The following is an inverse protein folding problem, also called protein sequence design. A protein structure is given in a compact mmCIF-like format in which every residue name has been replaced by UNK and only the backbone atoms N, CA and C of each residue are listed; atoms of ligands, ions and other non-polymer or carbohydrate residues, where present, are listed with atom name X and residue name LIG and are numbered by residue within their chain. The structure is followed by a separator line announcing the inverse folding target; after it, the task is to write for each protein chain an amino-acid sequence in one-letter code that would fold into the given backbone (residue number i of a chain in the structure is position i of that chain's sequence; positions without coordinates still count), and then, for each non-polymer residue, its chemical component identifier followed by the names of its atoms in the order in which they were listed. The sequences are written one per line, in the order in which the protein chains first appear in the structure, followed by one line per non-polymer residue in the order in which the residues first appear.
data_IF_130034666629
#
_entry.id   IF_130034666629
#
_cell.length_a   1.000
_cell.length_b   1.000
_cell.length_c   1.000
_cell.angle_alpha   90.00
_cell.angle_beta   90.00
_cell.angle_gamma   90.00
#
_symmetry.space_group_name_H-M   'P 1'
#
loop_
_entity.id
_entity.type
_entity.pdbx_description
1 polymer ?
#
# COMPACT_ATOMS: atom_id res chain seq x y z
N UNK A 1 -5.15 10.31 26.74
CA UNK A 1 -4.32 11.99 26.05
C UNK A 1 -2.74 10.83 24.80
N UNK A 2 -2.28 10.41 25.43
CA UNK A 2 -0.93 9.49 24.20
C UNK A 2 -1.18 8.93 23.11
N UNK A 3 -2.41 8.29 22.84
CA UNK A 3 -3.17 8.13 21.66
C UNK A 3 -4.10 8.85 20.48
N UNK A 4 -4.10 9.94 20.76
CA UNK A 4 -4.50 11.66 20.68
C UNK A 4 -3.13 12.16 20.26
N UNK A 5 -2.17 12.27 20.91
CA UNK A 5 -0.81 12.60 20.52
C UNK A 5 -0.49 11.95 19.55
N UNK A 6 -0.16 10.47 19.02
CA UNK A 6 -0.32 9.46 18.39
C UNK A 6 -0.93 9.58 17.48
N UNK A 7 -2.19 10.52 17.32
CA UNK A 7 -2.71 10.49 15.95
C UNK A 7 -2.38 12.01 15.14
N UNK A 8 -1.66 12.71 15.84
CA UNK A 8 -1.39 14.31 15.98
C UNK A 8 0.55 14.05 15.51
N UNK A 9 1.07 13.29 15.72
CA UNK A 9 1.90 13.05 15.34
C UNK A 9 2.20 12.00 13.65
N UNK A 10 1.52 11.05 13.63
CA UNK A 10 0.54 10.48 12.59
C UNK A 10 0.54 11.52 10.85
N UNK A 11 -0.26 12.63 11.71
CA UNK A 11 -0.74 13.90 10.89
C UNK A 11 0.69 14.64 10.08
N UNK A 12 1.48 14.98 11.26
CA UNK A 12 2.44 15.62 10.88
C UNK A 12 3.63 14.39 9.71
N UNK A 13 3.46 13.72 10.29
CA UNK A 13 4.05 12.74 9.02
C UNK A 13 3.73 12.58 7.97
N UNK A 14 2.21 13.13 7.50
CA UNK A 14 2.00 13.12 6.37
C UNK A 14 2.36 14.03 5.11
N UNK A 15 3.33 14.84 5.53
CA UNK A 15 3.91 16.19 4.56
C UNK A 15 5.26 15.35 4.60
N UNK A 16 6.10 14.04 5.26
CA UNK A 16 6.96 13.57 5.07
C UNK A 16 6.76 12.76 3.35
N UNK A 17 8.09 12.58 2.73
CA UNK A 17 8.57 11.94 1.56
C UNK A 17 8.12 10.29 1.84
N UNK A 18 8.76 9.83 2.81
CA UNK A 18 8.84 8.48 3.41
C UNK A 18 8.17 8.34 4.97
N UNK A 19 7.56 6.90 5.39
CA UNK A 19 7.25 6.94 6.95
C UNK A 19 7.63 5.76 7.90
N UNK A 20 8.64 5.83 8.54
CA UNK A 20 8.92 4.43 9.01
C UNK A 20 7.81 3.99 9.43
N UNK A 21 7.24 3.37 9.95
CA UNK A 21 6.12 2.86 9.73
C UNK A 21 6.39 1.72 11.20
N UNK A 22 7.27 0.84 10.89
CA UNK A 22 8.02 0.36 12.04
C UNK A 22 7.92 0.76 13.68
N UNK A 23 8.77 2.00 13.20
CA UNK A 23 9.21 3.41 14.57
C UNK A 23 7.82 3.51 14.81
N UNK A 24 6.26 3.52 14.04
CA UNK A 24 5.27 4.01 14.56
C UNK A 24 4.55 2.42 15.36
N UNK A 25 4.48 1.51 14.57
CA UNK A 25 4.02 0.09 15.35
C UNK A 25 5.14 -0.15 16.72
N UNK A 26 6.11 0.44 17.27
CA UNK A 26 6.72 0.10 18.17
C UNK A 26 6.36 1.36 19.48
N UNK A 27 5.82 2.20 18.89
CA UNK A 27 5.60 3.65 19.70
C UNK A 27 4.32 3.06 20.17
N UNK A 28 3.20 2.42 19.31
CA UNK A 28 1.69 2.07 19.73
C UNK A 28 1.61 0.54 20.48
N UNK A 29 2.52 0.26 19.78
CA UNK A 29 2.48 -1.23 21.35
C UNK A 29 3.51 -1.01 22.27
N UNK A 30 3.94 -0.07 23.05
CA UNK A 30 4.54 0.68 24.13
C UNK A 30 3.14 1.31 25.46
N UNK A 31 2.42 2.12 24.14
CA UNK A 31 0.92 2.74 24.42
C UNK A 31 0.21 1.27 24.62
N UNK A 32 0.05 0.89 23.96
CA UNK A 32 -1.04 -0.60 24.16
C UNK A 32 -0.41 -0.88 25.78
N UNK A 33 0.71 -1.87 26.30
CA UNK A 33 1.33 -2.59 26.80
C UNK A 33 1.08 -1.66 28.12
N UNK A 34 1.44 -0.36 28.34
CA UNK A 34 0.97 0.47 29.16
C UNK A 34 -0.64 0.73 29.79
N UNK A 35 -1.68 0.51 29.32
CA UNK A 35 -2.89 0.50 29.34
C UNK A 35 -3.55 -0.48 29.23
N UNK A 36 -3.34 -1.47 28.90
CA UNK A 36 -4.37 -2.65 28.35
C UNK A 36 -4.97 -3.48 29.84
N UNK A 37 -4.09 -3.13 31.27
CA UNK A 37 -4.50 -3.63 32.67
C UNK A 37 -4.99 -2.70 33.15
N UNK A 38 -5.59 -1.39 32.96
CA UNK A 38 -5.54 -0.22 33.32
C UNK A 38 -7.42 -0.01 33.68
N UNK A 39 -8.22 -0.66 32.79
CA UNK A 39 -9.68 -1.01 32.51
C UNK A 39 -10.29 -1.89 33.71
N UNK A 40 -10.74 -1.80 35.20
CA UNK A 40 -11.16 -2.70 36.11
C UNK A 40 -12.37 -2.69 35.85
N UNK A 41 -13.11 -1.31 35.74
CA UNK A 41 -14.77 -1.25 36.92
C UNK A 41 -15.24 -1.66 35.33
N UNK A 42 -16.78 -2.57 35.48
CA UNK A 42 -17.55 -3.16 34.65
C UNK A 42 -17.85 -2.13 33.72
N UNK A 43 -18.58 -1.16 34.57
CA UNK A 43 -19.13 -0.02 33.85
C UNK A 43 -17.69 0.60 32.34
N UNK A 44 -17.01 0.72 32.58
CA UNK A 44 -15.77 1.02 31.53
C UNK A 44 -15.98 0.34 30.45
N UNK A 45 -16.06 -1.69 30.33
CA UNK A 45 -16.05 -2.37 29.59
C UNK A 45 -16.37 -1.93 28.21
N UNK A 46 -17.47 -0.63 27.93
CA UNK A 46 -17.93 -0.42 26.33
C UNK A 46 -16.62 0.44 26.25
N UNK A 47 -16.38 1.10 27.11
CA UNK A 47 -15.19 1.97 26.29
C UNK A 47 -14.10 1.55 26.33
N UNK A 48 -13.53 0.37 27.13
CA UNK A 48 -12.44 -0.79 26.84
C UNK A 48 -12.32 -1.16 25.71
N UNK A 49 -13.53 -1.79 25.40
CA UNK A 49 -13.65 -2.26 24.16
C UNK A 49 -13.62 -1.60 22.53
N UNK A 50 -14.20 -0.40 22.81
CA UNK A 50 -14.08 0.51 21.92
C UNK A 50 -12.53 0.84 21.47
N UNK A 51 -12.46 1.22 22.69
CA UNK A 51 -10.40 1.31 22.93
C UNK A 51 -9.62 0.31 22.47
N UNK A 52 -9.84 -0.80 22.43
CA UNK A 52 -8.96 -2.16 22.40
C UNK A 52 -9.12 -2.40 20.82
N UNK A 53 -10.80 -1.58 20.36
CA UNK A 53 -10.46 -2.48 19.02
C UNK A 53 -9.94 -1.08 18.03
N UNK A 54 -10.27 0.03 18.47
CA UNK A 54 -9.38 1.08 17.55
C UNK A 54 -7.78 0.82 17.67
N UNK A 55 -6.95 0.62 18.92
CA UNK A 55 -6.27 0.53 19.18
C UNK A 55 -5.12 -0.55 18.40
N UNK A 56 -5.84 -1.61 18.05
CA UNK A 56 -5.98 -2.80 17.76
C UNK A 56 -5.66 -2.57 16.46
N UNK A 57 -6.83 -2.66 15.93
CA UNK A 57 -6.95 -2.02 14.10
C UNK A 57 -5.67 -1.37 13.54
N UNK A 58 -5.22 -0.28 14.75
CA UNK A 58 -4.45 0.28 13.64
C UNK A 58 -2.87 0.04 14.08
N UNK A 59 -2.62 -1.06 14.87
CA UNK A 59 -1.58 -1.50 15.04
C UNK A 59 -1.81 -2.19 14.24
N UNK A 60 -2.38 -3.11 13.68
CA UNK A 60 -2.84 -4.21 12.20
C UNK A 60 -2.83 -3.69 11.23
N UNK A 61 -3.17 -2.55 11.00
CA UNK A 61 -2.53 -1.42 9.52
C UNK A 61 -1.48 -1.07 9.72
N UNK A 62 -0.24 -0.70 10.75
CA UNK A 62 0.75 -0.47 10.54
C UNK A 62 1.86 -1.34 10.31
N UNK A 63 1.47 -2.11 11.02
CA UNK A 63 1.86 -3.36 11.37
C UNK A 63 2.00 -3.98 9.17
N UNK A 64 0.47 -4.08 8.78
CA UNK A 64 0.69 -4.03 7.38
C UNK A 64 1.43 -3.40 6.77
N UNK A 65 1.37 -1.72 6.65
CA UNK A 65 2.41 -1.19 6.00
C UNK A 65 3.52 -0.92 6.03
N UNK A 66 4.23 -1.85 7.13
CA UNK A 66 5.92 -1.70 7.31
C UNK A 66 5.79 -3.11 6.64
N UNK A 67 5.10 -4.28 6.39
CA UNK A 67 5.76 -5.24 6.26
C UNK A 67 5.13 -5.41 4.43
N UNK A 68 4.46 -4.87 3.92
CA UNK A 68 4.08 -3.79 2.63
C UNK A 68 5.40 -3.32 2.10
N UNK A 69 6.27 -2.95 2.59
CA UNK A 69 7.10 -1.77 2.27
C UNK A 69 7.81 -2.46 2.02
N UNK A 70 8.49 -3.91 2.95
CA UNK A 70 9.83 -4.71 3.11
C UNK A 70 9.06 -5.98 2.30
N UNK A 71 8.13 -5.85 1.45
CA UNK A 71 7.32 -7.21 0.77
C UNK A 71 7.80 -8.52 1.32
N UNK A 72 7.04 -8.12 2.46
CA UNK A 72 6.61 -9.64 3.27
C UNK A 72 4.97 -10.13 2.99
N UNK A 73 4.99 -10.74 2.68
CA UNK A 73 3.79 -11.59 1.84
C UNK A 73 2.55 -12.04 2.87
N UNK A 74 2.86 -12.49 3.10
CA UNK A 74 2.41 -13.42 4.54
C UNK A 74 2.00 -13.23 5.55
N UNK A 75 2.95 -12.38 6.48
CA UNK A 75 2.67 -11.35 7.61
C UNK A 75 2.06 -9.96 7.12
N UNK A 76 2.03 -9.72 6.01
CA UNK A 76 0.81 -8.32 5.67
C UNK A 76 -0.21 -8.40 5.38
N UNK A 77 -0.54 -9.84 4.65
CA UNK A 77 -1.29 -10.83 4.82
C UNK A 77 -2.52 -11.03 5.83
N UNK A 78 -1.83 -11.60 7.07
CA UNK A 78 -2.46 -11.90 7.94
C UNK A 78 -2.98 -10.74 8.98
N UNK A 79 -2.15 -9.53 9.00
CA UNK A 79 -2.43 -8.11 9.66
C UNK A 79 -3.43 -7.54 9.31
N UNK A 80 -3.45 -7.67 7.43
CA UNK A 80 -4.68 -7.01 6.82
C UNK A 80 -5.99 -7.92 7.09
N UNK A 81 -5.94 -9.08 6.99
CA UNK A 81 -6.95 -10.34 7.34
C UNK A 81 -7.43 -9.68 8.94
N UNK A 82 -6.49 -9.82 10.03
CA UNK A 82 -6.70 -9.17 11.10
C UNK A 82 -7.75 -7.90 11.30
N UNK A 83 -7.41 -7.33 10.57
CA UNK A 83 -8.04 -5.01 10.73
C UNK A 83 -9.01 -5.11 9.90
N UNK A 84 -9.27 -6.01 8.77
CA UNK A 84 -10.80 -6.58 7.93
C UNK A 84 -11.98 -6.92 8.93
N UNK A 85 -11.25 -8.19 9.51
CA UNK A 85 -12.29 -9.50 10.30
C UNK A 85 -12.92 -8.31 11.20
N UNK A 86 -12.16 -7.35 12.48
CA UNK A 86 -12.28 -6.49 13.28
C UNK A 86 -13.18 -5.74 12.75
N UNK A 87 -12.60 -4.67 11.84
CA UNK A 87 -13.78 -3.56 11.30
C UNK A 87 -15.24 -4.00 10.67
N UNK A 88 -15.43 -5.09 10.37
CA UNK A 88 -16.46 -5.91 9.43
C UNK A 88 -17.45 -6.05 10.81
N UNK A 89 -16.93 -7.21 12.22
CA UNK A 89 -17.94 -7.08 12.85
C UNK A 89 -18.28 -6.12 13.54
N UNK A 90 -17.01 -4.80 13.68
CA UNK A 90 -17.66 -3.59 14.20
C UNK A 90 -18.63 -2.83 13.27
N UNK A 91 -18.49 -2.65 12.19
CA UNK A 91 -19.47 -2.08 11.25
C UNK A 91 -20.88 -2.94 11.38
N UNK A 92 -20.73 -4.34 11.28
CA UNK A 92 -21.84 -4.71 11.00
C UNK A 92 -23.07 -4.82 12.61
N UNK A 93 -21.96 -4.22 14.06
CA UNK A 93 -22.62 -4.33 15.29
C UNK A 93 -23.04 -2.34 15.07
N UNK A 94 -22.55 -2.09 14.25
CA UNK A 94 -22.84 -0.63 14.46
C UNK A 94 -23.95 -0.40 13.59
N UNK A 95 -24.20 -1.04 12.51
CA UNK A 95 -25.69 -0.93 11.40
C UNK A 95 -26.70 -1.29 12.43
N UNK A 96 -26.22 -2.63 12.74
CA UNK A 96 -27.64 -2.80 13.94
C UNK A 96 -28.14 -2.07 15.47
N UNK A 97 -27.37 -1.63 15.63
CA UNK A 97 -27.26 -0.36 16.65
C UNK A 97 -28.46 0.52 16.38
N UNK A 98 -27.66 1.38 15.09
CA UNK A 98 -28.88 2.03 14.43
C UNK A 98 -30.00 1.59 13.68
N UNK A 99 -30.16 0.57 13.42
CA UNK A 99 -31.63 0.19 12.89
C UNK A 99 -32.39 0.07 14.54
N UNK A 100 -31.92 -0.57 15.28
CA UNK A 100 -32.61 -0.68 16.69
C UNK A 100 -33.25 0.57 17.01
N UNK A 101 -32.52 1.93 17.25
CA UNK A 101 -32.28 2.55 17.83
C UNK A 101 -33.79 3.84 16.59
N UNK A 102 -34.04 3.61 15.59
CA UNK A 102 -35.23 4.05 14.09
C UNK A 102 -36.58 3.43 15.02
N UNK A 103 -36.53 2.36 15.40
CA UNK A 103 -37.71 1.73 15.86
C UNK A 103 -38.26 2.03 17.38
N UNK A 104 -37.62 2.88 18.01
CA UNK A 104 -37.77 3.06 19.37
C UNK A 104 -38.61 4.66 19.24
N UNK A 105 -38.45 5.31 18.62
CA UNK A 105 -39.16 6.49 18.45
C UNK A 105 -39.18 6.97 17.19
N UNK A 106 -40.84 6.39 16.69
CA UNK A 106 -41.67 6.82 16.01
C UNK A 106 -41.35 8.11 15.03
N UNK A 107 -41.45 8.27 13.99
CA UNK A 107 -41.42 8.98 12.61
C UNK A 107 -41.05 10.73 13.48
N UNK A 108 -40.14 10.70 12.64
CA UNK A 108 -39.44 11.64 12.30
C UNK A 108 -37.80 11.22 11.55
N UNK A 109 -37.46 11.86 10.23
CA UNK A 109 -36.14 11.53 9.65
C UNK A 109 -34.81 12.07 10.39
N UNK A 110 -34.68 11.19 11.29
CA UNK A 110 -33.07 11.71 11.88
C UNK A 110 -32.27 11.30 10.68
N UNK A 111 -31.41 12.19 10.69
CA UNK A 111 -30.02 12.75 9.83
C UNK A 111 -29.51 11.06 10.66
N UNK A 112 -29.37 10.48 9.49
CA UNK A 112 -28.61 8.76 9.98
C UNK A 112 -27.13 8.95 10.49
N UNK A 113 -26.93 8.73 11.73
CA UNK A 113 -25.63 8.38 12.25
C UNK A 113 -24.71 7.97 11.89
N UNK A 114 -24.00 9.35 11.31
CA UNK A 114 -22.47 8.70 10.45
C UNK A 114 -21.57 8.01 11.69
N UNK A 115 -20.86 6.89 11.00
CA UNK A 115 -19.43 6.18 11.79
C UNK A 115 -19.08 7.58 12.28
N UNK A 116 -17.78 7.29 13.06
CA UNK A 116 -17.16 8.54 13.85
C UNK A 116 -15.78 8.95 12.67
N UNK A 117 -15.42 9.94 12.09
CA UNK A 117 -14.67 10.13 11.03
C UNK A 117 -13.31 9.14 11.67
N UNK A 118 -12.88 9.14 12.92
CA UNK A 118 -11.42 7.95 12.71
C UNK A 118 -11.93 6.62 12.26
N UNK A 119 -13.39 6.04 12.09
CA UNK A 119 -13.41 4.37 11.99
C UNK A 119 -13.41 4.57 10.08
N UNK A 120 -14.40 5.82 10.19
CA UNK A 120 -13.82 5.51 8.15
C UNK A 120 -12.59 6.19 7.73
N UNK A 121 -11.90 6.78 8.40
CA UNK A 121 -10.25 6.96 8.19
C UNK A 121 -9.56 5.64 8.33
N UNK A 122 -9.94 4.60 9.22
CA UNK A 122 -9.45 3.18 9.55
C UNK A 122 -10.34 2.54 8.51
N UNK A 123 -10.89 2.47 7.89
CA UNK A 123 -11.72 1.59 6.99
C UNK A 123 -11.42 2.04 5.41
N UNK A 124 -10.38 3.68 5.39
CA UNK A 124 -9.77 4.21 3.85
C UNK A 124 -7.94 3.52 3.80
N UNK A 125 -7.95 3.80 5.28
CA UNK A 125 -6.45 2.99 5.25
C UNK A 125 -6.27 1.63 4.58
N UNK A 126 -7.07 0.53 5.61
CA UNK A 126 -7.38 -0.52 5.15
C UNK A 126 -7.61 -1.10 3.81
N UNK A 127 -8.30 0.15 2.86
CA UNK A 127 -8.63 -0.08 1.62
C UNK A 127 -7.40 -0.32 0.53
N UNK A 128 -6.89 1.07 1.19
CA UNK A 128 -5.31 1.84 0.30
C UNK A 128 -5.01 0.94 0.52
N UNK A 129 -4.38 0.25 1.56
CA UNK A 129 -3.37 -0.96 1.80
C UNK A 129 -3.92 -2.25 1.31
N UNK A 130 -5.17 -2.61 1.03
CA UNK A 130 -5.65 -3.31 0.59
C UNK A 130 -5.50 -3.59 -0.77
N UNK A 131 -5.30 -2.35 -1.56
CA UNK A 131 -4.94 -2.04 -3.02
C UNK A 131 -4.09 -2.27 -3.11
N UNK A 132 -2.57 -1.88 -2.43
CA UNK A 132 -1.31 -1.69 -2.43
C UNK A 132 -0.76 -2.95 -2.28
N UNK A 133 -1.78 -3.82 -1.67
CA UNK A 133 -0.95 -5.15 -0.96
C UNK A 133 -1.49 -6.42 -2.41
N UNK A 134 -2.60 -6.14 -2.81
CA UNK A 134 -3.22 -6.76 -4.10
C UNK A 134 -2.14 -6.43 -5.47
N UNK A 135 -1.88 -4.77 -5.81
CA UNK A 135 -1.00 -4.77 -6.20
C UNK A 135 0.31 -5.33 -6.24
N UNK A 136 1.24 -4.72 -5.21
CA UNK A 136 2.69 -5.41 -4.89
C UNK A 136 2.77 -7.09 -4.92
N UNK A 137 2.01 -7.76 -4.18
CA UNK A 137 1.91 -9.24 -4.41
C UNK A 137 0.79 -9.97 -5.63
N UNK A 138 0.82 -9.52 -6.42
CA UNK A 138 -0.22 -9.86 -7.99
C UNK A 138 -0.21 -10.88 -8.23
N UNK A 139 1.49 -11.35 -8.73
CA UNK A 139 2.14 -12.70 -8.91
C UNK A 139 1.82 -13.73 -7.92
N UNK A 140 2.05 -13.62 -6.98
CA UNK A 140 1.69 -14.26 -6.05
C UNK A 140 0.46 -14.80 -5.74
N UNK A 141 -0.77 -14.23 -5.89
CA UNK A 141 -2.22 -13.84 -5.52
C UNK A 141 -2.93 -14.53 -6.94
N UNK A 142 -1.86 -14.28 -8.51
CA UNK A 142 -2.41 -15.00 -9.25
C UNK A 142 -2.34 -16.52 -9.38
N UNK A 143 -1.00 -16.71 -8.95
CA UNK A 143 -0.47 -17.52 -8.80
C UNK A 143 -1.69 -19.06 -7.80
N UNK A 144 -2.36 -18.83 -7.09
CA UNK A 144 -2.79 -19.12 -5.84
C UNK A 144 -4.86 -18.91 -5.85
N UNK A 145 -5.31 -17.93 -7.16
CA UNK A 145 -6.54 -17.81 -7.37
C UNK A 145 -6.58 -17.98 -9.26
N UNK A 146 -8.25 -18.60 -9.05
CA UNK A 146 -8.57 -18.34 -10.78
C UNK A 146 -8.10 -17.00 -11.48
N UNK A 147 -7.86 -16.88 -12.67
CA UNK A 147 -7.71 -15.53 -13.24
C UNK A 147 -9.10 -14.74 -13.28
N UNK A 148 -9.99 -15.62 -13.51
CA UNK A 148 -11.31 -14.86 -13.12
C UNK A 148 -11.59 -13.74 -11.40
N UNK A 149 -10.85 -14.58 -10.79
CA UNK A 149 -11.02 -14.20 -9.34
C UNK A 149 -9.93 -13.50 -9.04
N UNK A 150 -9.11 -13.61 -9.24
CA UNK A 150 -7.53 -12.17 -9.55
C UNK A 150 -8.23 -11.17 -10.30
N UNK A 151 -9.13 -11.39 -11.12
CA UNK A 151 -10.14 -9.54 -12.07
C UNK A 151 -10.73 -9.34 -11.42
N UNK A 152 -11.36 -9.75 -10.39
CA UNK A 152 -12.75 -9.17 -9.47
C UNK A 152 -11.67 -8.74 -8.30
N UNK A 153 -10.73 -9.55 -7.68
CA UNK A 153 -10.06 -9.08 -6.52
C UNK A 153 -9.40 -7.79 -6.84
N UNK A 154 -8.83 -7.43 -7.84
CA UNK A 154 -8.34 -6.04 -8.35
C UNK A 154 -8.92 -5.12 -8.90
N UNK A 155 -10.35 -5.97 -9.65
CA UNK A 155 -11.44 -4.53 -9.72
C UNK A 155 -12.34 -3.73 -8.65
N UNK A 156 -12.28 -4.89 -7.31
CA UNK A 156 -12.93 -4.27 -6.26
C UNK A 156 -11.82 -3.58 -5.28
N UNK A 157 -10.92 -3.38 -6.10
CA UNK A 157 -9.88 -2.48 -4.87
C UNK A 157 -9.86 -1.68 -5.37
N UNK A 158 -9.53 -0.27 -4.40
CA UNK A 158 -9.96 1.31 -4.68
C UNK A 158 -8.50 2.03 -4.43
N UNK A 159 -7.82 2.03 -4.91
CA UNK A 159 -7.79 2.39 -6.60
C UNK A 159 -7.22 1.40 -7.29
N UNK A 160 -7.65 0.73 -8.32
CA UNK A 160 -7.20 -0.30 -8.95
C UNK A 160 -6.58 -0.24 -9.75
N UNK A 161 -5.19 -0.46 -9.29
CA UNK A 161 -3.60 -0.24 -9.94
C UNK A 161 -3.38 -0.97 -11.11
N UNK A 162 -3.94 -2.19 -11.18
CA UNK A 162 -4.23 -2.73 -12.26
C UNK A 162 -4.57 -2.75 -13.90
N UNK A 163 -6.17 -2.33 -13.63
CA UNK A 163 -6.61 -1.80 -14.22
C UNK A 163 -6.58 -0.36 -15.07
N UNK A 164 -5.86 0.09 -14.20
CA UNK A 164 -5.25 1.82 -14.17
C UNK A 164 -4.30 1.45 -15.49
N UNK A 165 -3.07 0.58 -14.78
CA UNK A 165 -1.99 0.38 -16.03
C UNK A 165 -2.43 -0.36 -16.95
N UNK A 166 -3.22 -1.26 -16.86
CA UNK A 166 -3.61 -2.24 -18.04
C UNK A 166 -4.14 -1.18 -19.20
N UNK A 167 -4.84 0.14 -18.89
CA UNK A 167 -5.35 0.99 -19.84
C UNK A 167 -4.50 1.53 -20.22
N UNK A 168 -4.01 2.23 -19.74
CA UNK A 168 -2.72 2.78 -19.63
C UNK A 168 -1.63 1.94 -20.86
N UNK A 169 -1.77 1.11 -20.44
CA UNK A 169 -0.42 -0.40 -21.77
C UNK A 169 -1.25 0.22 -23.11
N UNK A 170 -2.70 -0.19 -22.77
CA UNK A 170 -3.38 -0.13 -24.03
C UNK A 170 -3.54 0.94 -24.94
N UNK A 171 -3.33 2.69 -24.17
CA UNK A 171 -3.76 3.65 -25.00
C UNK A 171 -2.90 4.14 -25.35
N UNK A 172 -1.44 3.74 -24.93
CA UNK A 172 -0.32 4.38 -25.33
C UNK A 172 0.39 3.20 -25.83
N UNK A 173 0.07 2.18 -26.36
CA UNK A 173 1.43 1.12 -26.83
C UNK A 173 3.01 1.03 -25.91
N UNK A 174 2.52 0.45 -24.57
CA UNK A 174 3.65 0.68 -23.78
C UNK A 174 4.17 -0.77 -23.98
N UNK A 175 5.14 -1.50 -23.84
CA UNK A 175 5.93 -3.27 -24.38
C UNK A 175 5.73 -3.50 -23.21
N UNK A 176 5.68 -2.97 -21.71
CA UNK A 176 5.85 -3.32 -20.43
C UNK A 176 5.79 -2.21 -19.48
N UNK A 177 5.21 -2.31 -18.20
CA UNK A 177 5.13 -1.86 -17.44
C UNK A 177 5.61 -2.87 -16.27
N UNK A 178 6.51 -2.64 -15.44
CA UNK A 178 7.00 -3.07 -14.27
C UNK A 178 7.27 -2.39 -12.48
N UNK A 179 6.64 -3.27 -11.80
CA UNK A 179 6.98 -3.23 -10.42
C UNK A 179 8.69 -3.84 -9.92
N UNK A 180 9.58 -3.07 -9.54
CA UNK A 180 11.07 -3.61 -9.32
C UNK A 180 10.74 -3.35 -7.89
N UNK A 181 11.22 -4.43 -7.04
CA UNK A 181 11.91 -4.53 -5.45
C UNK A 181 12.87 -4.25 -5.56
N UNK A 182 13.45 -2.91 -4.40
CA UNK A 182 15.09 -3.33 -4.82
C UNK A 182 15.61 -4.28 -3.39
N UNK A 183 16.42 -5.36 -3.73
CA UNK A 183 16.65 -5.92 -2.62
C UNK A 183 17.68 -5.97 -2.51
N UNK A 184 18.57 -4.93 -2.18
CA UNK A 184 20.04 -4.48 -1.54
C UNK A 184 19.87 -4.48 -0.36
N UNK A 185 20.99 -5.49 0.58
CA UNK A 185 20.80 -5.13 2.01
C UNK A 185 19.85 -5.90 2.82
N UNK A 186 19.01 -6.64 1.97
CA UNK A 186 17.76 -7.74 2.49
C UNK A 186 18.37 -9.03 2.56
N UNK A 187 19.15 -9.57 3.57
CA UNK A 187 19.74 -10.63 3.74
C UNK A 187 18.12 -11.65 3.98
N UNK A 188 17.13 -11.80 4.66
CA UNK A 188 15.98 -12.33 4.49
C UNK A 188 14.91 -12.20 3.18
N UNK A 189 15.39 -12.23 1.95
CA UNK A 189 14.94 -12.07 0.71
C UNK A 189 14.57 -13.62 0.05
N UNK A 190 13.57 -14.16 0.26
CA UNK A 190 12.95 -15.41 0.34
C UNK A 190 12.04 -15.31 -1.49
N UNK A 191 11.94 -14.38 -1.94
CA UNK A 191 11.37 -14.29 -3.13
C UNK A 191 9.71 -14.28 -3.07
N UNK A 192 9.05 -14.63 -4.14
CA UNK A 192 7.34 -14.60 -4.24
C UNK A 192 6.74 -14.84 -3.19
N UNK A 193 5.57 -14.23 -2.20
CA UNK A 193 4.41 -15.44 -2.01
C UNK A 193 5.54 -16.25 -0.43
N UNK A 194 4.87 -16.75 0.13
CA UNK A 194 5.01 -17.45 1.17
C UNK A 194 6.37 -18.28 1.18
N UNK A 195 7.09 -18.50 2.05
CA UNK A 195 7.99 -19.53 2.15
C UNK A 195 8.55 -20.00 3.88
N UNK A 196 9.04 -21.10 3.97
CA UNK A 196 8.90 -21.20 5.29
C UNK A 196 10.07 -20.64 6.08
N UNK A 197 10.06 -20.72 7.22
CA UNK A 197 11.34 -19.76 7.95
C UNK A 197 12.40 -20.36 8.42
N UNK A 198 12.70 -22.04 7.71
CA UNK A 198 13.96 -22.84 7.66
C UNK A 198 14.29 -23.38 6.14
N UNK A 199 13.16 -22.99 5.41
CA UNK A 199 14.00 -22.96 3.80
C UNK A 199 15.12 -22.06 3.57
N UNK A 200 16.34 -22.63 3.57
CA UNK A 200 17.50 -21.87 2.95
C UNK A 200 17.52 -21.79 1.29
N UNK A 201 17.68 -19.97 1.33
CA UNK A 201 18.15 -19.87 -0.35
C UNK A 201 19.13 -18.97 -0.40
N UNK A 202 19.64 -19.20 -1.46
CA UNK A 202 20.87 -17.87 -1.66
C UNK A 202 20.69 -16.34 -2.01
N UNK A 203 20.84 -15.44 -1.41
CA UNK A 203 20.43 -14.37 -1.50
C UNK A 203 20.50 -14.07 -3.35
N UNK A 204 19.84 -13.70 -4.20
CA UNK A 204 20.07 -13.11 -5.13
C UNK A 204 21.21 -11.83 -5.46
N UNK A 205 21.62 -12.45 -6.42
CA UNK A 205 22.93 -11.45 -6.80
C UNK A 205 23.20 -11.31 -8.29
N UNK A 206 23.25 -10.20 -8.41
CA UNK A 206 23.83 -9.30 -9.68
C UNK A 206 21.75 -8.70 -10.39
N UNK A 207 21.67 -9.34 -11.22
CA UNK A 207 20.64 -9.08 -11.95
C UNK A 207 19.17 -9.58 -11.08
N UNK A 208 19.75 -10.82 -10.63
CA UNK A 208 18.35 -10.90 -9.81
C UNK A 208 18.23 -10.48 -8.33
N UNK A 209 18.81 -9.33 -7.92
CA UNK A 209 18.68 -8.55 -6.81
C UNK A 209 17.59 -7.18 -7.39
N UNK A 210 16.54 -6.93 -8.28
CA UNK A 210 15.95 -6.03 -9.37
C UNK A 210 14.47 -7.02 -9.73
N UNK A 211 13.97 -7.89 -9.11
CA UNK A 211 13.35 -8.93 -9.50
C UNK A 211 11.69 -7.60 -9.77
N UNK A 212 11.02 -8.13 -10.71
CA UNK A 212 9.94 -7.23 -11.37
C UNK A 212 8.80 -7.91 -10.59
N UNK A 213 8.37 -7.65 -9.75
CA UNK A 213 7.47 -8.35 -8.44
C UNK A 213 6.53 -7.95 -9.00
N UNK A 214 5.50 -7.02 -10.05
CA UNK A 214 4.80 -6.95 -10.95
C UNK A 214 5.12 -6.92 -12.41
N UNK A 215 4.77 -7.54 -13.00
CA UNK A 215 5.17 -6.87 -15.14
C UNK A 215 3.59 -7.09 -15.49
N UNK A 216 3.43 -6.02 -16.08
CA UNK A 216 2.51 -6.31 -17.33
C UNK A 216 2.58 -5.53 -19.00
N UNK A 217 1.99 -6.13 -19.78
CA UNK A 217 0.65 -7.26 -20.00
C UNK A 217 1.41 -8.60 -19.60
N UNK A 218 2.49 -8.90 -19.49
CA UNK A 218 3.24 -10.53 -20.14
C UNK A 218 4.72 -10.44 -18.48
N UNK A 219 5.44 -11.33 -18.34
CA UNK A 219 6.53 -11.61 -17.55
C UNK A 219 7.57 -10.68 -18.01
N UNK A 220 8.20 -10.54 -17.00
CA UNK A 220 9.65 -9.38 -17.13
C UNK A 220 10.19 -9.61 -18.40
N UNK A 221 10.06 -8.16 -18.80
CA UNK A 221 11.01 -7.86 -20.41
C UNK A 221 12.68 -8.38 -19.97
N UNK A 222 13.07 -9.27 -20.31
CA UNK A 222 14.45 -9.58 -19.83
C UNK A 222 15.63 -9.09 -20.72
N UNK A 223 14.83 -9.00 -21.94
CA UNK A 223 16.10 -8.03 -23.10
C UNK A 223 16.31 -6.60 -22.21
N UNK A 224 15.27 -6.12 -21.87
CA UNK A 224 14.83 -4.62 -21.40
C UNK A 224 16.30 -4.43 -20.01
N UNK A 225 16.00 -5.48 -19.56
CA UNK A 225 16.52 -5.95 -17.75
C UNK A 225 17.88 -5.03 -17.10
N UNK A 226 18.72 -5.32 -18.19
CA UNK A 226 20.07 -4.17 -18.10
C UNK A 226 20.05 -3.02 -18.36
N UNK A 227 19.19 -2.35 -19.12
CA UNK A 227 19.06 -1.21 -18.90
C UNK A 227 18.35 -0.51 -17.96
N UNK A 228 16.94 -1.29 -17.43
CA UNK A 228 16.47 -0.72 -16.20
C UNK A 228 17.39 -0.81 -15.06
N UNK A 229 18.07 -1.72 -14.96
CA UNK A 229 19.47 -1.49 -14.22
C UNK A 229 20.30 -0.57 -13.98
N UNK A 230 20.92 -0.55 -15.05
CA UNK A 230 21.80 0.67 -15.39
C UNK A 230 21.23 2.18 -14.81
N UNK A 231 20.18 2.14 -15.50
CA UNK A 231 19.37 3.52 -15.19
C UNK A 231 19.03 3.95 -13.81
N UNK A 232 18.66 2.58 -13.05
CA UNK A 232 18.60 2.60 -11.69
C UNK A 232 19.57 3.25 -10.69
N UNK A 233 20.68 2.85 -11.13
CA UNK A 233 22.16 2.79 -10.70
C UNK A 233 22.80 4.35 -10.98
N UNK A 234 22.32 4.99 -12.36
CA UNK A 234 23.24 6.01 -12.89
C UNK A 234 22.69 7.24 -12.14
N UNK A 235 21.19 6.80 -12.32
CA UNK A 235 20.01 7.86 -11.70
C UNK A 235 19.41 7.47 -10.06
N UNK A 236 20.39 7.31 -9.61
CA UNK A 236 19.97 6.69 -7.99
C UNK A 236 19.36 8.16 -6.87
N UNK A 237 20.20 8.93 -7.49
CA UNK A 237 19.83 10.05 -6.38
C UNK A 237 18.86 10.87 -7.23
N UNK A 238 18.44 10.63 -8.57
CA UNK A 238 17.26 11.52 -8.54
C UNK A 238 15.78 10.54 -8.27
N UNK A 239 16.43 9.24 -8.50
CA UNK A 239 14.88 8.30 -7.52
C UNK A 239 15.10 8.16 -6.11
N UNK A 240 15.56 8.36 -5.80
CA UNK A 240 15.96 8.27 -4.18
C UNK A 240 15.39 9.91 -3.77
N UNK A 241 14.65 10.80 -4.48
CA UNK A 241 13.95 12.07 -4.52
C UNK A 241 12.70 11.72 -3.85
N UNK A 242 12.34 10.58 -4.48
CA UNK A 242 10.80 10.36 -4.33
C UNK A 242 9.76 10.54 -5.39
N UNK A 243 10.35 11.61 -6.00
CA UNK A 243 9.27 12.81 -6.38
C UNK A 243 9.67 13.24 -8.34
N UNK A 244 10.42 11.93 -8.33
CA UNK A 244 11.01 12.68 -9.73
C UNK A 244 10.65 11.31 -10.34
N UNK A 245 10.57 11.62 -11.97
CA UNK A 245 9.83 10.74 -12.86
C UNK A 245 11.80 11.01 -13.63
N UNK A 246 12.41 9.79 -13.93
CA UNK A 246 13.53 9.85 -14.49
C UNK A 246 13.13 9.16 -16.00
N UNK A 247 13.54 10.21 -17.24
CA UNK A 247 13.54 9.62 -18.52
C UNK A 247 14.65 9.03 -19.09
N UNK A 248 14.89 8.07 -19.87
CA UNK A 248 15.96 7.22 -20.38
C UNK A 248 15.64 7.03 -22.27
N UNK A 249 16.19 7.51 -23.31
CA UNK A 249 16.08 6.83 -24.54
C UNK A 249 17.86 6.39 -24.92
N UNK A 250 17.50 5.04 -25.35
CA UNK A 250 18.58 3.92 -25.72
C UNK A 250 18.10 3.95 -27.68
N UNK A 251 19.32 5.14 -28.07
CA UNK A 251 19.54 4.62 -29.30
C UNK A 251 19.46 3.52 -29.74
N UNK A 252 20.21 2.58 -29.23
CA UNK A 252 21.07 1.16 -29.58
C UNK A 252 19.95 0.05 -29.66
N UNK A 253 18.90 0.44 -29.01
CA UNK A 253 17.93 -1.01 -28.90
C UNK A 253 16.69 0.26 -29.21
N UNK A 254 16.74 1.62 -29.30
CA UNK A 254 15.76 1.87 -30.24
C UNK A 254 14.19 2.10 -28.92
N UNK A 255 14.36 1.87 -27.52
CA UNK A 255 13.45 2.06 -26.69
C UNK A 255 13.74 3.15 -25.80
N UNK A 256 12.46 3.63 -25.08
CA UNK A 256 12.70 4.45 -24.44
C UNK A 256 12.15 4.23 -22.84
N UNK A 257 12.66 4.30 -21.68
CA UNK A 257 12.29 4.19 -20.44
C UNK A 257 12.00 5.66 -19.18
N UNK A 258 10.70 5.38 -18.78
CA UNK A 258 10.23 6.37 -17.56
C UNK A 258 10.55 5.29 -16.38
N UNK A 259 11.33 5.75 -15.33
CA UNK A 259 11.06 5.18 -13.89
C UNK A 259 10.74 6.21 -13.06
N UNK A 260 10.02 6.07 -12.03
CA UNK A 260 9.50 7.14 -10.58
C UNK A 260 9.83 5.83 -9.61
N UNK A 261 10.06 6.11 -8.31
CA UNK A 261 10.29 5.69 -7.15
C UNK A 261 9.21 5.94 -5.96
N UNK A 262 8.08 5.46 -5.84
CA UNK A 262 6.97 5.96 -4.59
C UNK A 262 7.07 5.26 -3.50
N UNK A 263 8.37 4.45 -3.54
CA UNK A 263 9.12 4.39 -1.66
C UNK A 263 10.26 3.73 -1.78
N UNK A 264 11.13 4.08 -0.86
CA UNK A 264 12.87 3.25 -0.86
C UNK A 264 13.20 2.20 -1.59
N UNK A 265 12.27 1.07 -1.70
CA UNK A 265 12.40 -0.34 -1.83
C UNK A 265 11.60 -0.62 -3.39
N UNK A 266 10.99 0.04 -3.77
CA UNK A 266 9.81 0.45 -4.75
C UNK A 266 10.58 1.10 -6.13
N UNK A 267 10.38 0.34 -7.52
CA UNK A 267 10.71 1.48 -8.36
C UNK A 267 9.31 0.68 -9.70
N UNK A 268 8.92 1.98 -10.11
CA UNK A 268 8.19 1.78 -11.08
C UNK A 268 8.71 2.41 -12.54
N UNK A 269 9.11 0.91 -13.88
CA UNK A 269 9.24 1.15 -14.91
C UNK A 269 8.20 1.28 -15.88
N UNK A 270 8.01 2.30 -16.92
CA UNK A 270 7.52 2.12 -18.31
C UNK A 270 8.56 1.88 -18.92
N UNK A 271 8.26 0.74 -20.42
CA UNK A 271 9.03 0.69 -21.33
C UNK A 271 8.62 0.80 -22.69
N UNK A 272 8.85 1.53 -23.69
CA UNK A 272 8.45 1.68 -24.99
C UNK A 272 9.38 1.62 -25.99
N UNK A 273 9.15 0.77 -27.02
CA UNK A 273 9.64 0.47 -28.08
C UNK A 273 9.73 0.89 -29.64
N UNK A 274 10.02 2.40 -28.60
CA UNK A 274 9.72 3.42 -29.53
C UNK A 274 10.19 4.99 -28.82
N UNK A 275 11.08 5.58 -29.60
CA UNK A 275 11.75 6.76 -29.54
C UNK A 275 10.12 7.96 -28.85
N UNK A 276 10.15 8.17 -27.47
CA UNK A 276 9.25 8.94 -26.43
C UNK A 276 10.05 9.99 -26.09
N UNK A 277 9.02 11.45 -26.32
CA UNK A 277 9.87 12.55 -26.07
C UNK A 277 9.54 12.74 -24.26
N UNK A 278 10.44 13.14 -23.18
CA UNK A 278 10.75 13.71 -22.09
C UNK A 278 9.48 14.54 -21.68
N UNK A 279 8.80 15.10 -23.03
CA UNK A 279 7.92 16.38 -23.08
C UNK A 279 6.82 16.04 -22.79
N UNK A 280 6.42 14.35 -22.83
CA UNK A 280 5.32 13.61 -23.05
C UNK A 280 4.68 13.91 -21.77
N UNK A 281 3.88 14.99 -21.24
CA UNK A 281 3.23 15.09 -19.82
C UNK A 281 2.17 14.29 -19.56
N UNK A 282 1.87 13.58 -20.54
CA UNK A 282 0.79 12.40 -20.01
C UNK A 282 1.60 11.15 -19.76
N UNK A 283 2.92 10.64 -19.29
CA UNK A 283 3.29 9.41 -19.38
C UNK A 283 3.77 9.89 -17.96
N UNK A 284 4.69 11.22 -17.32
CA UNK A 284 5.14 12.09 -16.58
C UNK A 284 3.59 11.89 -15.53
N UNK A 285 2.75 12.43 -15.78
CA UNK A 285 1.33 12.80 -15.01
C UNK A 285 0.91 11.31 -14.81
N UNK A 286 0.71 10.12 -15.68
CA UNK A 286 0.41 8.94 -15.63
C UNK A 286 1.53 8.36 -14.13
N UNK A 287 3.10 8.43 -14.04
CA UNK A 287 3.66 8.02 -13.78
C UNK A 287 3.73 8.59 -12.14
N UNK A 288 3.22 9.76 -12.02
CA UNK A 288 3.51 10.95 -10.81
C UNK A 288 1.70 10.68 -10.13
N UNK A 289 0.88 9.91 -10.86
CA UNK A 289 -0.43 9.93 -9.98
C UNK A 289 -0.62 8.59 -9.46
N UNK A 290 0.46 7.34 -10.07
CA UNK A 290 0.23 5.77 -9.76
C UNK A 290 1.28 6.25 -8.36
N UNK A 291 2.13 6.84 -8.29
CA UNK A 291 3.32 7.21 -7.27
C UNK A 291 2.88 7.89 -6.31
N UNK A 292 1.96 8.98 -6.71
CA UNK A 292 1.62 9.38 -5.26
C UNK A 292 0.18 8.53 -4.25
N UNK A 293 -0.31 7.76 -5.67
CA UNK A 293 -0.90 7.30 -4.80
C UNK A 293 -0.75 5.94 -3.87
N UNK A 294 0.48 5.29 -4.20
CA UNK A 294 1.33 4.39 -3.23
C UNK A 294 2.00 5.22 -2.33
N UNK A 295 2.00 6.48 -2.25
CA UNK A 295 2.74 6.55 -0.52
C UNK A 295 1.71 6.52 0.28
N UNK A 296 2.32 6.19 1.21
CA UNK A 296 1.91 6.24 2.91
C UNK A 296 1.23 7.61 3.46
N UNK A 297 1.75 8.60 2.99
CA UNK A 297 1.56 9.97 3.54
C UNK A 297 0.28 10.51 3.04
N UNK A 298 0.05 10.31 1.61
CA UNK A 298 -1.32 10.78 1.78
C UNK A 298 -2.79 9.92 2.51
N UNK A 299 -2.52 9.08 3.09
CA UNK A 299 -3.63 8.24 4.12
C UNK A 299 -3.61 9.00 5.09
N UNK A 300 -2.60 9.60 5.59
CA UNK A 300 -2.25 9.70 7.26
C UNK A 300 -2.51 11.30 6.43
N UNK A 301 -2.64 12.35 6.04
CA UNK A 301 -2.82 12.96 5.39
C UNK A 301 -4.80 13.80 5.71
N UNK A 302 -5.58 12.65 5.28
CA UNK A 302 -6.88 12.53 5.47
C UNK A 302 -6.99 11.87 7.13
N UNK A 303 -6.15 12.22 8.20
CA UNK A 303 -7.28 12.05 9.39
C UNK A 303 -7.61 13.10 9.84
N UNK A 304 -7.32 13.97 9.79
CA UNK A 304 -8.16 15.45 10.41
C UNK A 304 -9.51 15.47 9.38
N UNK A 305 -10.27 16.00 9.84
CA UNK A 305 -11.75 16.10 9.01
C UNK A 305 -10.98 17.77 8.00
N UNK A 306 -11.68 17.46 6.38
CA UNK A 306 -11.64 18.59 5.60
C UNK A 306 -9.95 18.73 5.35
N UNK A 307 -9.11 17.99 5.75
CA UNK A 307 -7.55 18.04 5.32
C UNK A 307 -7.82 17.12 3.71
N UNK A 308 -7.31 17.99 2.82
CA UNK A 308 -7.31 17.47 1.44
C UNK A 308 -6.23 16.06 1.70
N UNK A 309 -6.65 14.95 1.00
CA UNK A 309 -5.67 13.63 1.48
C UNK A 309 -5.47 13.60 -0.67
#
# INVERSE_FOLDING_TARGET
MEIADFYEKMFTLSTQKFINSEELVNILESILKKYSSRFHHPILSPLESSFQLEVDVLAHLLKAQAQISEWKFLPSLVNLHSAHAKLQTWGQIFERQRETKKHLFGGQSQKAVQPPHLFLWLMKLKNILLAKFSFYFHEALSRQTAASEMKTLTAKTNPDYFGKISSFIRKYDAVNVSLIFDNRGSESFQGHGYHHPHSYREAPKGVDQYPAVVSLPSDRPVMHWPNVIMIMTDRTSDLNSLDKVVHFYDDKVQSTYFLTRPEPHFTIVVIFEAKKSERDSHFISFLNEISQSLKNSKAFASLKPGAKG
#
